data_IF_149391805787
#
_entry.id   IF_149391805787
#
_cell.length_a   1.000
_cell.length_b   1.000
_cell.length_c   1.000
_cell.angle_alpha   90.00
_cell.angle_beta   90.00
_cell.angle_gamma   90.00
#
_symmetry.space_group_name_H-M   'P 1'
#
loop_
_entity.id
_entity.type
_entity.pdbx_description
1 polymer ?
#
# COMPACT_ATOMS: atom_id res chain seq x y z
N UNK A 1 13.88 -28.79 16.77
CA UNK A 1 13.46 -27.27 16.09
C UNK A 1 11.86 -27.16 14.78
N UNK A 2 10.83 -26.81 15.10
CA UNK A 2 9.88 -27.22 14.09
C UNK A 2 10.51 -26.53 12.78
N UNK A 3 10.67 -27.07 11.76
CA UNK A 3 10.62 -26.05 10.49
C UNK A 3 9.28 -25.74 10.43
N UNK A 4 9.60 -24.49 10.15
CA UNK A 4 8.40 -23.45 9.82
C UNK A 4 8.29 -23.56 8.00
N UNK A 5 7.89 -25.13 7.72
CA UNK A 5 7.85 -25.19 6.20
C UNK A 5 6.83 -24.62 5.85
N UNK A 6 6.25 -23.98 4.72
CA UNK A 6 4.85 -24.03 4.02
C UNK A 6 5.27 -24.96 3.09
N UNK A 7 3.86 -25.72 3.14
CA UNK A 7 3.45 -26.77 1.88
C UNK A 7 3.08 -25.84 1.12
N UNK A 8 3.52 -26.00 -0.16
CA UNK A 8 3.26 -25.24 -1.81
C UNK A 8 2.51 -26.65 -2.42
N UNK A 9 1.56 -26.54 -3.10
CA UNK A 9 1.36 -26.89 -3.82
C UNK A 9 1.50 -26.67 -5.69
N UNK A 10 1.56 -27.11 -6.73
CA UNK A 10 2.57 -27.12 -7.55
C UNK A 10 2.10 -25.34 -8.38
N UNK A 11 0.57 -25.17 -8.52
CA UNK A 11 0.17 -23.55 -8.90
C UNK A 11 0.46 -22.91 -7.78
N UNK A 12 0.63 -23.13 -6.73
CA UNK A 12 1.00 -22.52 -5.52
C UNK A 12 2.86 -22.12 -6.15
N UNK A 13 3.30 -23.11 -6.59
CA UNK A 13 4.49 -22.69 -6.97
C UNK A 13 5.01 -21.79 -8.20
N UNK A 14 4.51 -22.34 -9.01
CA UNK A 14 4.48 -21.46 -10.22
C UNK A 14 3.99 -19.87 -10.27
N UNK A 15 3.04 -19.22 -9.07
CA UNK A 15 2.95 -18.21 -9.47
C UNK A 15 3.82 -17.63 -8.41
N UNK A 16 4.47 -18.26 -7.52
CA UNK A 16 5.51 -17.33 -6.44
C UNK A 16 6.59 -17.38 -7.79
N UNK A 17 7.13 -18.18 -8.80
CA UNK A 17 8.10 -18.13 -9.66
C UNK A 17 8.03 -16.91 -10.34
N UNK A 18 6.48 -17.01 -10.99
CA UNK A 18 6.04 -16.13 -11.81
C UNK A 18 6.77 -14.67 -10.68
N UNK A 19 6.02 -14.70 -9.95
CA UNK A 19 5.77 -13.31 -8.94
C UNK A 19 7.28 -13.08 -8.69
N UNK A 20 8.89 -13.81 -8.43
CA UNK A 20 9.81 -13.61 -8.24
C UNK A 20 10.01 -13.26 -9.54
N UNK A 21 10.23 -13.60 -10.87
CA UNK A 21 10.63 -13.29 -12.08
C UNK A 21 10.35 -11.75 -12.53
N UNK A 22 9.12 -12.01 -12.45
CA UNK A 22 8.09 -10.58 -13.25
C UNK A 22 7.65 -9.46 -12.09
N UNK A 23 7.62 -9.77 -10.86
CA UNK A 23 6.91 -8.74 -10.18
C UNK A 23 8.00 -7.12 -9.79
N UNK A 24 6.93 -6.32 -10.50
CA UNK A 24 7.23 -4.63 -10.58
C UNK A 24 8.02 -4.35 -9.49
N UNK A 25 7.95 -4.87 -8.11
CA UNK A 25 8.37 -3.97 -7.03
C UNK A 25 9.61 -5.03 -6.47
N UNK A 26 10.96 -4.92 -6.32
CA UNK A 26 11.88 -6.11 -5.59
C UNK A 26 11.82 -6.22 -4.24
N UNK A 27 10.98 -5.46 -3.43
CA UNK A 27 10.29 -6.16 -2.43
C UNK A 27 9.65 -7.21 -2.23
N UNK A 28 8.30 -7.14 -3.38
CA UNK A 28 7.50 -8.31 -3.65
C UNK A 28 8.38 -9.90 -4.08
N UNK A 29 8.99 -9.58 -5.24
CA UNK A 29 10.32 -10.39 -5.57
C UNK A 29 10.60 -11.09 -4.37
N UNK A 30 11.80 -10.47 -3.95
CA UNK A 30 12.19 -10.91 -2.70
C UNK A 30 11.28 -11.84 -1.78
N UNK A 31 10.64 -11.20 -1.61
CA UNK A 31 9.23 -12.07 -0.71
C UNK A 31 9.17 -13.79 -1.02
N UNK A 32 8.39 -13.47 -2.61
CA UNK A 32 8.08 -15.04 -3.06
C UNK A 32 9.66 -15.50 -3.18
N UNK A 33 10.63 -15.16 -3.46
CA UNK A 33 11.87 -15.69 -3.48
C UNK A 33 12.04 -16.58 -1.85
N UNK A 34 11.43 -15.36 -0.57
CA UNK A 34 12.02 -16.60 0.35
C UNK A 34 11.04 -17.42 1.21
N UNK A 35 9.50 -17.36 0.16
CA UNK A 35 8.54 -18.92 0.04
C UNK A 35 8.70 -19.84 -0.24
N UNK A 36 9.70 -19.66 -1.44
CA UNK A 36 10.44 -20.37 -2.67
C UNK A 36 11.80 -21.24 -1.96
N UNK A 37 12.58 -20.62 -1.46
CA UNK A 37 13.57 -20.82 -0.62
C UNK A 37 13.33 -21.48 0.46
N UNK A 38 12.25 -21.35 1.55
CA UNK A 38 11.72 -22.42 2.78
C UNK A 38 10.92 -23.32 2.41
N UNK A 39 10.32 -23.58 1.02
CA UNK A 39 9.56 -25.04 0.39
C UNK A 39 10.64 -25.88 0.09
N UNK A 40 11.98 -25.43 0.02
CA UNK A 40 12.70 -26.17 -0.10
C UNK A 40 13.55 -27.27 1.30
N UNK A 41 12.93 -26.61 2.05
CA UNK A 41 13.21 -27.03 3.44
C UNK A 41 14.35 -26.15 4.32
N UNK A 42 14.87 -25.02 3.70
CA UNK A 42 15.83 -24.22 4.20
C UNK A 42 15.62 -23.64 5.62
N UNK A 43 16.25 -23.97 6.55
CA UNK A 43 16.67 -23.19 7.84
C UNK A 43 16.22 -21.12 7.69
N UNK A 44 15.40 -20.77 8.20
CA UNK A 44 15.05 -19.62 8.47
C UNK A 44 16.09 -18.70 8.28
N UNK A 45 17.01 -18.86 9.40
CA UNK A 45 18.38 -17.97 9.33
C UNK A 45 19.11 -18.27 8.15
N UNK A 46 19.15 -19.49 7.48
CA UNK A 46 19.81 -19.54 5.93
C UNK A 46 18.92 -18.88 4.79
N UNK A 47 17.82 -19.31 4.67
CA UNK A 47 16.62 -18.28 4.10
C UNK A 47 17.45 -16.70 4.25
N UNK A 48 17.15 -15.90 5.48
CA UNK A 48 17.71 -14.62 5.90
C UNK A 48 19.17 -14.39 5.12
N UNK A 49 20.04 -15.42 5.24
CA UNK A 49 21.51 -14.79 4.67
C UNK A 49 21.28 -14.72 3.36
N UNK A 50 20.27 -16.28 2.88
CA UNK A 50 20.28 -15.61 1.07
C UNK A 50 20.14 -13.81 0.76
N UNK A 51 19.12 -13.98 1.26
CA UNK A 51 17.82 -12.90 0.93
C UNK A 51 18.04 -11.62 2.08
N UNK A 52 19.34 -11.63 2.63
CA UNK A 52 19.51 -10.27 3.31
C UNK A 52 18.28 -9.79 4.59
N UNK A 53 18.10 -10.83 5.15
CA UNK A 53 16.64 -10.45 5.86
C UNK A 53 17.18 -11.14 7.53
N UNK A 54 16.23 -10.12 8.46
CA UNK A 54 16.64 -11.03 9.57
C UNK A 54 15.88 -11.78 10.23
N UNK A 55 15.63 -13.58 10.21
CA UNK A 55 15.05 -14.60 10.44
C UNK A 55 13.11 -14.42 10.98
N UNK A 56 13.24 -13.12 11.91
CA UNK A 56 12.13 -12.87 12.07
C UNK A 56 11.52 -12.25 11.05
N UNK A 57 11.93 -11.57 10.23
CA UNK A 57 11.21 -11.07 8.75
C UNK A 57 11.34 -12.24 7.35
N UNK A 58 11.95 -13.02 7.89
CA UNK A 58 11.54 -14.34 6.85
C UNK A 58 10.09 -15.30 7.48
N UNK A 59 9.90 -15.10 9.08
CA UNK A 59 8.89 -16.10 9.83
C UNK A 59 7.69 -15.12 9.59
N UNK A 60 7.70 -13.90 9.45
CA UNK A 60 6.98 -12.92 9.64
C UNK A 60 5.89 -13.32 8.01
N UNK A 61 6.75 -13.49 6.78
CA UNK A 61 6.61 -13.73 5.73
C UNK A 61 6.18 -14.70 5.12
N UNK A 62 6.72 -15.65 6.08
CA UNK A 62 5.86 -17.26 6.02
C UNK A 62 4.36 -17.36 6.44
N UNK A 63 4.49 -16.59 7.75
CA UNK A 63 3.25 -16.55 8.39
C UNK A 63 2.62 -15.53 7.74
N UNK A 64 2.30 -14.48 6.89
CA UNK A 64 1.36 -13.81 5.60
C UNK A 64 1.24 -14.60 4.93
N UNK A 65 1.97 -15.24 4.33
CA UNK A 65 2.02 -16.50 3.04
C UNK A 65 0.97 -17.53 3.32
N UNK A 66 1.09 -18.05 4.46
CA UNK A 66 0.05 -19.21 5.08
C UNK A 66 -1.49 -18.77 5.12
N UNK A 67 -1.30 -17.30 5.96
CA UNK A 67 -2.97 -16.48 6.36
C UNK A 67 -3.32 -15.94 4.85
N UNK A 68 -2.99 -15.76 3.85
CA UNK A 68 -3.27 -14.72 2.79
C UNK A 68 -2.97 -15.12 1.28
N UNK A 69 -1.75 -16.25 1.35
CA UNK A 69 -1.23 -16.57 -0.03
C UNK A 69 -0.44 -15.12 -0.42
N UNK A 70 -0.22 -15.66 -1.55
CA UNK A 70 0.55 -14.63 -2.29
C UNK A 70 -0.06 -12.97 -2.50
N UNK A 71 -0.84 -12.87 -2.19
CA UNK A 71 -1.60 -11.66 -2.39
C UNK A 71 -1.00 -10.83 -0.68
N UNK A 72 -0.80 -11.51 0.26
CA UNK A 72 0.16 -11.11 1.90
C UNK A 72 1.47 -10.83 1.48
N UNK A 73 2.06 -11.02 -0.09
CA UNK A 73 3.21 -10.94 0.23
C UNK A 73 3.36 -9.22 -0.75
N UNK A 74 2.40 -8.56 -0.69
CA UNK A 74 1.94 -7.60 -1.84
C UNK A 74 1.99 -6.43 -0.43
N UNK A 75 2.70 -5.51 -0.77
CA UNK A 75 2.51 -3.82 -0.20
C UNK A 75 0.95 -3.77 -0.09
N UNK A 76 0.47 -3.42 1.57
CA UNK A 76 -0.97 -3.25 1.95
C UNK A 76 -0.74 -1.67 1.58
N UNK A 77 -1.43 -1.33 0.68
CA UNK A 77 -1.91 0.24 0.40
C UNK A 77 -2.45 1.01 1.93
N UNK A 78 -2.06 2.19 2.26
CA UNK A 78 -2.74 3.21 2.98
C UNK A 78 -1.76 2.78 4.58
N UNK A 79 -0.41 2.01 4.16
CA UNK A 79 0.17 2.24 5.91
C UNK A 79 0.72 3.28 6.50
N UNK A 80 1.24 4.51 5.00
CA UNK A 80 1.38 5.78 5.63
C UNK A 80 0.71 6.49 6.75
N UNK A 81 1.47 7.98 6.83
CA UNK A 81 0.53 8.72 7.42
C UNK A 81 -0.51 9.09 6.72
N UNK A 82 -1.39 8.66 7.44
CA UNK A 82 -3.29 9.31 7.00
C UNK A 82 -2.62 10.59 6.73
N UNK A 83 -3.40 11.69 5.82
CA UNK A 83 -3.87 12.92 5.32
C UNK A 83 -4.49 13.42 6.22
N UNK A 84 -4.00 14.82 6.53
CA UNK A 84 -5.22 15.78 7.30
C UNK A 84 -6.52 15.79 6.37
N UNK A 85 -6.36 15.83 4.92
CA UNK A 85 -7.41 16.84 4.14
C UNK A 85 -7.43 15.43 3.28
N UNK A 86 -8.17 14.94 2.96
CA UNK A 86 -9.05 14.07 1.88
C UNK A 86 -10.11 14.20 1.02
N UNK A 87 -9.70 13.49 -0.55
CA UNK A 87 -10.29 14.46 -1.61
C UNK A 87 -11.75 13.49 -1.37
N UNK A 88 -11.68 12.20 -1.17
CA UNK A 88 -12.93 11.71 -0.31
C UNK A 88 -13.57 12.38 0.37
N UNK A 89 -13.28 12.48 1.62
CA UNK A 89 -14.08 12.98 2.33
C UNK A 89 -14.11 14.59 2.51
N UNK A 90 -13.64 15.35 2.35
CA UNK A 90 -13.57 16.85 2.17
C UNK A 90 -13.88 17.64 0.96
N UNK A 91 -13.17 16.88 -0.06
CA UNK A 91 -13.32 17.13 -1.70
C UNK A 91 -14.63 18.21 -1.88
N UNK A 92 -15.52 17.48 -1.70
CA UNK A 92 -17.38 18.22 -1.75
C UNK A 92 -17.10 19.59 -1.30
N UNK A 93 -17.04 19.61 0.06
CA UNK A 93 -16.72 20.36 0.75
C UNK A 93 -15.52 21.79 0.56
N UNK A 94 -14.84 21.71 0.23
CA UNK A 94 -13.48 22.42 -0.40
C UNK A 94 -13.78 22.93 -1.68
N UNK A 95 -14.45 22.29 -2.64
CA UNK A 95 -15.52 23.02 -3.68
C UNK A 95 -16.05 24.14 -3.25
N UNK A 96 -16.88 23.82 -2.63
CA UNK A 96 -17.91 24.71 -2.33
C UNK A 96 -17.65 25.99 -1.78
N UNK A 97 -16.81 26.15 -0.65
CA UNK A 97 -16.01 26.71 0.26
C UNK A 97 -15.12 28.27 -0.85
N UNK A 98 -14.32 27.53 -1.72
CA UNK A 98 -13.69 27.98 -2.76
C UNK A 98 -14.43 28.59 -3.93
N UNK A 99 -15.67 28.07 -4.39
CA UNK A 99 -16.73 28.93 -5.09
C UNK A 99 -17.47 30.24 -4.56
N UNK A 100 -17.78 29.95 -3.07
CA UNK A 100 -18.54 30.69 -2.64
C UNK A 100 -17.75 31.95 -2.47
N UNK A 101 -16.21 31.61 -1.64
CA UNK A 101 -15.18 32.92 -1.63
C UNK A 101 -14.91 33.43 -2.95
N UNK A 102 -15.28 33.05 -3.97
CA UNK A 102 -14.77 33.70 -5.70
C UNK A 102 -13.18 33.54 -5.53
N UNK A 103 -12.90 32.05 -4.79
CA UNK A 103 -11.82 31.29 -5.54
C UNK A 103 -10.31 32.22 -4.75
N UNK A 104 -10.74 32.94 -3.38
CA UNK A 104 -10.34 33.22 -2.35
C UNK A 104 -9.57 32.16 -1.20
N UNK A 105 -8.44 31.41 -1.64
CA UNK A 105 -7.86 30.16 -1.08
C UNK A 105 -7.97 30.05 0.06
N UNK A 106 -7.71 31.72 0.96
CA UNK A 106 -7.06 31.83 2.25
C UNK A 106 -8.17 31.38 3.21
N UNK A 107 -9.20 32.17 2.61
CA UNK A 107 -10.88 32.38 3.74
C UNK A 107 -11.27 30.99 3.55
N UNK A 108 -11.54 30.61 2.41
CA UNK A 108 -11.98 28.69 2.25
C UNK A 108 -11.31 27.87 3.04
N UNK A 109 -9.60 28.18 3.00
CA UNK A 109 -8.65 27.42 4.07
C UNK A 109 -9.35 27.66 5.19
N UNK A 110 -9.20 28.39 5.85
CA UNK A 110 -9.73 29.39 7.55
C UNK A 110 -11.35 28.42 7.65
N UNK A 111 -12.18 28.38 6.67
CA UNK A 111 -13.24 28.21 7.33
C UNK A 111 -13.29 26.82 7.00
N UNK A 112 -12.73 26.41 6.48
CA UNK A 112 -12.66 24.84 6.70
C UNK A 112 -11.78 23.93 7.56
N UNK A 113 -11.16 24.95 7.91
CA UNK A 113 -10.14 24.48 9.27
C UNK A 113 -10.70 24.59 10.70
N UNK A 114 -11.64 25.78 11.04
CA UNK A 114 -12.86 26.14 11.74
C UNK A 114 -13.78 24.99 11.83
N UNK A 115 -14.34 24.48 10.97
CA UNK A 115 -15.43 23.22 10.18
C UNK A 115 -14.62 21.88 10.51
N UNK A 116 -13.87 21.45 10.66
CA UNK A 116 -13.13 20.21 10.65
C UNK A 116 -12.43 20.04 12.01
N UNK A 117 -12.00 21.26 12.85
CA UNK A 117 -10.84 21.56 13.89
C UNK A 117 -9.51 21.03 13.87
N UNK A 118 -9.00 21.46 12.32
CA UNK A 118 -7.96 20.61 12.07
C UNK A 118 -7.21 21.56 11.10
N UNK A 119 -5.59 21.51 11.28
CA UNK A 119 -4.77 22.69 11.13
C UNK A 119 -4.12 22.36 9.81
N UNK A 120 -3.84 23.17 8.48
CA UNK A 120 -3.04 22.31 7.58
C UNK A 120 -2.24 23.39 7.07
N UNK A 121 -0.95 23.39 6.38
CA UNK A 121 -0.46 24.32 5.56
C UNK A 121 -0.62 24.83 4.97
N UNK A 122 -0.70 26.25 3.96
CA UNK A 122 -0.91 26.61 3.16
C UNK A 122 -0.79 25.90 1.77
N UNK A 123 0.25 25.55 1.73
CA UNK A 123 1.14 24.35 0.78
C UNK A 123 0.45 23.45 0.73
N UNK A 124 -0.28 22.41 1.55
CA UNK A 124 -0.71 21.31 1.77
C UNK A 124 -2.37 21.90 1.37
N UNK A 125 -2.91 22.59 1.90
CA UNK A 125 -3.95 22.97 1.08
C UNK A 125 -3.86 23.27 -0.46
N UNK A 126 -3.14 24.01 -0.71
CA UNK A 126 -2.93 24.15 -2.53
C UNK A 126 -2.72 23.19 -3.07
N UNK A 127 -1.85 22.07 -2.97
CA UNK A 127 -1.24 20.63 -3.02
C UNK A 127 -3.02 19.88 -3.24
N UNK A 128 -3.86 20.41 -2.07
CA UNK A 128 -5.13 19.11 -2.32
C UNK A 128 -5.90 19.63 -3.60
N UNK A 129 -5.86 21.49 -3.15
CA UNK A 129 -6.42 22.06 -4.56
C UNK A 129 -6.30 21.23 -6.25
N UNK A 130 -5.33 21.59 -5.76
CA UNK A 130 -4.86 20.75 -7.96
C UNK A 130 -4.96 19.68 -7.51
N UNK A 131 -4.77 18.49 -7.19
CA UNK A 131 -5.45 17.40 -6.73
C UNK A 131 -6.86 17.07 -7.34
N UNK A 132 -8.00 17.95 -6.35
CA UNK A 132 -9.08 18.14 -6.77
C UNK A 132 -9.32 18.20 -8.34
N UNK A 133 -8.29 19.33 -9.02
CA UNK A 133 -8.36 19.92 -10.15
C UNK A 133 -8.05 18.92 -11.40
N UNK A 134 -6.99 18.12 -11.02
CA UNK A 134 -6.44 16.73 -11.94
C UNK A 134 -7.50 15.89 -11.92
N UNK A 135 -8.05 15.49 -12.42
CA UNK A 135 -9.17 14.34 -13.02
C UNK A 135 -7.92 13.51 -12.11
N UNK A 136 -8.23 12.35 -10.60
CA UNK A 136 -7.08 11.21 -10.52
C UNK A 136 -7.65 10.05 -11.09
N UNK A 137 -6.36 9.57 -11.89
CA UNK A 137 -6.45 8.26 -12.18
C UNK A 137 -6.70 6.83 -10.89
N UNK A 138 -7.57 7.47 -9.60
CA UNK A 138 -7.67 6.55 -9.09
C UNK A 138 -8.64 5.97 -8.67
N UNK A 139 -9.86 6.00 -9.66
CA UNK A 139 -11.26 5.52 -10.15
C UNK A 139 -11.00 4.72 -10.73
N UNK A 140 -10.11 4.40 -11.78
CA UNK A 140 -9.32 3.41 -12.87
C UNK A 140 -8.59 2.40 -11.90
N UNK A 141 -7.97 2.66 -11.26
CA UNK A 141 -7.05 1.37 -10.56
C UNK A 141 -8.24 0.51 -9.37
N UNK A 142 -9.26 1.31 -8.59
CA UNK A 142 -10.35 0.86 -8.22
C UNK A 142 -11.18 -0.56 -9.19
N UNK A 143 -11.54 0.35 -10.13
CA UNK A 143 -12.74 -0.53 -11.32
C UNK A 143 -11.68 -1.78 -11.69
N UNK A 144 -10.53 -1.74 -11.88
CA UNK A 144 -9.90 -2.84 -12.38
C UNK A 144 -10.08 -3.88 -11.27
N UNK A 145 -9.95 -3.84 -9.84
CA UNK A 145 -9.60 -4.71 -8.92
C UNK A 145 -11.50 -5.32 -8.79
N UNK A 146 -12.09 -4.40 -9.33
CA UNK A 146 -13.49 -5.24 -9.20
C UNK A 146 -13.88 -6.44 -9.84
N UNK A 147 -13.80 -5.71 -11.49
CA UNK A 147 -13.75 -6.76 -12.53
C UNK A 147 -12.70 -7.64 -12.75
N UNK A 148 -12.28 -8.22 -11.64
CA UNK A 148 -11.62 -10.02 -11.70
C UNK A 148 -12.03 -10.75 -11.02
#
# INVERSE_FOLDING_TARGET
MRVNTPKLETSSREELEVGYRTGKRHCFRVRCHVILLKAEGRASNEVGTIVQMSHNSVNHWIKRYKDHGIVGLKNISGQGRKPKISVVADGEAVKALVQEHRQRVSVAQQEWEEANNKTVSRATFRRFLKELAEPTNVSASVAKDVSA
#
